data_IF_243001951373
#
_entry.id   IF_243001951373
#
_cell.length_a   1.000
_cell.length_b   1.000
_cell.length_c   1.000
_cell.angle_alpha   90.00
_cell.angle_beta   90.00
_cell.angle_gamma   90.00
#
_symmetry.space_group_name_H-M   'P 1'
#
loop_
_entity.id
_entity.type
_entity.pdbx_description
1 polymer ?
#
# COMPACT_ATOMS: atom_id res chain seq x y z
N UNK A 1 -11.64 -4.48 6.84
CA UNK A 1 -12.96 -3.74 6.45
C UNK A 1 -13.18 -3.88 4.80
N UNK A 2 -14.60 -4.38 4.38
CA UNK A 2 -14.99 -4.67 3.38
C UNK A 2 -15.61 -3.41 2.65
N UNK A 3 -15.12 -2.57 1.91
CA UNK A 3 -16.56 -2.00 1.11
C UNK A 3 -17.10 -2.82 -0.26
N UNK A 4 -18.55 -2.73 -0.43
CA UNK A 4 -19.41 -2.35 -1.25
C UNK A 4 -18.65 -1.45 -2.78
N UNK A 5 -19.34 -2.15 -3.76
CA UNK A 5 -19.57 -1.25 -5.05
C UNK A 5 -20.61 -0.18 -5.11
N UNK A 6 -20.95 0.58 -3.29
CA UNK A 6 -21.34 1.47 -3.53
C UNK A 6 -20.92 2.86 -2.00
N UNK A 7 -19.69 1.79 -2.34
CA UNK A 7 -18.98 2.81 -1.01
C UNK A 7 -19.49 2.42 0.52
N UNK A 8 -19.86 1.56 0.84
CA UNK A 8 -20.15 1.14 2.26
C UNK A 8 -19.80 0.25 2.79
N UNK A 9 -18.80 0.80 3.49
CA UNK A 9 -17.90 -0.06 4.50
C UNK A 9 -18.29 -0.69 5.86
N UNK A 10 -18.15 -1.90 6.06
CA UNK A 10 -18.08 -2.91 6.96
C UNK A 10 -16.85 -3.65 7.63
N UNK A 11 -17.41 -3.71 8.63
CA UNK A 11 -15.94 -4.38 9.69
C UNK A 11 -16.43 -6.05 9.29
N UNK A 12 -15.86 -6.81 9.08
CA UNK A 12 -15.73 -8.11 8.60
C UNK A 12 -14.73 -9.51 9.59
N UNK A 13 -13.68 -7.88 10.36
CA UNK A 13 -12.92 -9.44 11.27
C UNK A 13 -11.77 -8.54 11.69
N UNK A 14 -11.48 -9.01 12.74
CA UNK A 14 -10.07 -8.53 13.98
C UNK A 14 -9.59 -10.12 14.03
N UNK A 15 -7.87 -10.14 13.72
CA UNK A 15 -7.43 -11.15 13.86
C UNK A 15 -6.34 -10.12 15.00
N UNK A 16 -6.22 -11.12 16.07
CA UNK A 16 -5.09 -10.89 16.79
C UNK A 16 -4.03 -11.86 16.76
N UNK A 17 -2.78 -12.21 15.94
CA UNK A 17 -1.48 -12.62 15.77
C UNK A 17 -0.66 -12.59 16.78
N UNK A 18 0.04 -14.07 16.94
CA UNK A 18 1.30 -14.38 17.64
C UNK A 18 2.16 -13.06 17.40
N UNK A 19 2.80 -13.52 15.55
CA UNK A 19 3.52 -12.63 14.85
C UNK A 19 3.31 -12.43 13.37
N UNK A 20 3.62 -11.63 12.73
CA UNK A 20 3.51 -11.81 11.39
C UNK A 20 4.07 -12.75 10.16
N UNK A 21 4.07 -13.94 10.96
CA UNK A 21 4.78 -15.04 10.56
C UNK A 21 3.65 -15.75 9.31
N UNK A 22 3.92 -16.53 7.86
CA UNK A 22 3.19 -16.52 6.60
C UNK A 22 2.17 -17.61 7.77
N UNK A 23 2.86 -18.36 8.60
CA UNK A 23 1.98 -19.43 9.44
C UNK A 23 0.74 -18.47 10.19
N UNK A 24 1.02 -17.96 10.97
CA UNK A 24 -0.03 -16.87 11.73
C UNK A 24 -0.98 -16.22 10.89
N UNK A 25 -0.83 -15.65 9.47
CA UNK A 25 -1.99 -15.19 8.18
C UNK A 25 -2.49 -16.09 7.90
N UNK A 26 -1.89 -17.23 7.65
CA UNK A 26 -2.59 -18.38 6.83
C UNK A 26 -4.01 -18.79 7.72
N UNK A 27 -3.38 -18.58 8.94
CA UNK A 27 -4.70 -18.91 10.19
C UNK A 27 -5.64 -17.83 10.08
N UNK A 28 -5.28 -16.39 9.87
CA UNK A 28 -5.97 -15.19 9.94
C UNK A 28 -6.85 -15.36 8.87
N UNK A 29 -6.36 -15.67 7.12
CA UNK A 29 -7.15 -15.80 6.02
C UNK A 29 -8.20 -17.22 6.22
N UNK A 30 -7.64 -18.22 7.07
CA UNK A 30 -8.87 -19.77 6.75
C UNK A 30 -9.56 -19.12 7.99
N UNK A 31 -9.72 -18.21 9.26
CA UNK A 31 -10.89 -17.46 9.64
C UNK A 31 -11.37 -17.15 9.09
N UNK A 32 -10.83 -15.95 8.08
CA UNK A 32 -11.94 -14.74 7.09
C UNK A 32 -12.84 -15.80 6.17
N UNK A 33 -12.20 -16.50 5.79
CA UNK A 33 -12.87 -17.43 4.78
C UNK A 33 -14.23 -18.05 5.00
N UNK A 34 -13.77 -18.72 6.33
CA UNK A 34 -14.53 -20.09 6.92
C UNK A 34 -15.73 -18.82 7.59
N UNK A 35 -15.52 -17.76 7.95
CA UNK A 35 -16.83 -16.95 8.70
C UNK A 35 -17.64 -15.73 7.34
N UNK A 36 -17.14 -15.75 6.19
CA UNK A 36 -17.12 -14.93 5.16
C UNK A 36 -17.64 -15.71 4.01
N UNK A 37 -18.76 -15.87 3.58
CA UNK A 37 -18.91 -17.27 2.52
C UNK A 37 -19.08 -16.53 1.22
N UNK A 38 -19.01 -15.29 1.15
CA UNK A 38 -18.64 -14.52 -0.65
C UNK A 38 -17.06 -13.95 0.00
N UNK A 39 -16.35 -14.78 -0.15
CA UNK A 39 -14.88 -14.35 0.56
C UNK A 39 -14.03 -14.30 -0.49
N UNK A 40 -14.68 -15.17 -1.82
CA UNK A 40 -14.23 -15.38 -3.82
C UNK A 40 -15.08 -14.08 -4.26
N UNK A 41 -15.60 -13.48 -4.00
CA UNK A 41 -16.05 -12.04 -4.43
C UNK A 41 -15.43 -10.84 -4.49
N UNK A 42 -14.43 -10.84 -3.33
CA UNK A 42 -13.46 -9.98 -3.22
C UNK A 42 -12.39 -9.63 -4.33
N UNK A 43 -13.19 -8.20 -4.48
CA UNK A 43 -12.25 -7.70 -5.98
C UNK A 43 -10.61 -7.39 -5.71
N UNK A 44 -10.51 -7.01 -4.59
CA UNK A 44 -9.28 -6.27 -4.52
C UNK A 44 -8.62 -6.12 -2.89
N UNK A 45 -7.62 -6.32 -2.87
CA UNK A 45 -6.89 -5.78 -1.54
C UNK A 45 -5.93 -3.96 -1.22
N UNK A 46 -6.48 -3.95 -0.72
CA UNK A 46 -5.55 -2.09 -0.16
C UNK A 46 -5.04 -3.14 1.18
N UNK A 47 -3.63 -2.81 0.83
CA UNK A 47 -2.28 -3.54 1.83
C UNK A 47 -1.87 -2.27 2.61
N UNK A 48 -0.88 -2.54 3.43
CA UNK A 48 0.47 -1.83 4.19
C UNK A 48 1.18 -2.05 2.81
N UNK A 49 2.55 -1.04 3.44
CA UNK A 49 3.78 -1.03 2.26
C UNK A 49 4.62 -2.53 2.58
N UNK A 50 3.68 -3.20 3.49
CA UNK A 50 4.51 -4.23 3.72
C UNK A 50 4.65 -5.56 2.53
N UNK A 51 5.24 -5.91 1.92
CA UNK A 51 5.35 -6.74 0.58
C UNK A 51 5.53 -8.45 1.12
N UNK A 52 5.25 -8.47 2.50
CA UNK A 52 5.54 -9.79 2.77
C UNK A 52 4.21 -10.35 3.08
N UNK A 53 2.77 -9.60 2.78
CA UNK A 53 2.03 -10.25 3.34
C UNK A 53 1.09 -9.91 1.57
N UNK A 54 1.83 -9.63 0.19
CA UNK A 54 0.89 -9.83 -0.86
C UNK A 54 0.96 -11.06 -1.89
N UNK A 55 2.51 -12.00 -1.53
CA UNK A 55 2.43 -12.96 -1.76
C UNK A 55 1.48 -14.24 -1.22
N UNK A 56 1.12 -14.12 -0.20
CA UNK A 56 0.35 -14.67 0.56
C UNK A 56 -0.84 -14.61 0.38
N UNK A 57 -1.30 -13.32 -0.02
CA UNK A 57 -2.84 -12.85 -0.60
C UNK A 57 -3.17 -13.33 -2.11
N UNK A 58 -2.03 -12.96 -2.52
CA UNK A 58 -2.36 -13.33 -4.28
C UNK A 58 -2.60 -15.32 -4.24
N UNK A 59 -1.72 -15.43 -3.08
CA UNK A 59 -2.02 -17.20 -3.68
C UNK A 59 -3.35 -17.80 -2.71
N UNK A 60 -3.77 -16.82 -1.81
CA UNK A 60 -5.25 -17.38 -1.41
C UNK A 60 -6.48 -16.52 -2.50
N UNK A 61 -5.96 -15.74 -2.52
CA UNK A 61 -7.22 -14.81 -3.39
C UNK A 61 -7.10 -14.46 -4.91
N UNK A 62 -6.47 -15.48 -5.87
CA UNK A 62 -6.04 -15.27 -6.87
C UNK A 62 -7.07 -15.17 -7.87
N UNK A 63 -8.24 -14.60 -8.21
CA UNK A 63 -9.54 -13.64 -8.42
C UNK A 63 -8.88 -11.88 -7.76
N UNK A 64 -8.54 -11.81 -6.90
CA UNK A 64 -8.18 -10.37 -6.17
C UNK A 64 -7.10 -9.65 -6.51
N UNK A 65 -7.11 -8.24 -7.26
CA UNK A 65 -5.62 -7.67 -7.55
C UNK A 65 -5.17 -7.16 -6.03
N UNK A 66 -3.99 -7.53 -5.34
CA UNK A 66 -3.45 -6.82 -4.26
C UNK A 66 -2.81 -5.12 -4.74
N UNK A 67 -3.23 -4.37 -4.21
CA UNK A 67 -2.69 -3.14 -4.05
C UNK A 67 -2.50 -2.21 -2.95
N UNK A 68 -1.15 -1.59 -3.41
CA UNK A 68 -0.80 -0.68 -2.32
C UNK A 68 -1.54 0.52 -1.57
N UNK A 69 -1.59 0.35 -0.11
CA UNK A 69 -2.58 1.60 0.44
C UNK A 69 -1.72 2.98 0.00
N UNK A 70 -2.40 4.05 -0.81
CA UNK A 70 -1.64 4.88 -0.98
C UNK A 70 -1.25 5.94 0.62
N UNK A 71 -2.05 5.68 0.92
CA UNK A 71 -2.03 6.67 2.40
C UNK A 71 -0.68 5.93 3.51
N UNK A 72 -0.85 4.72 3.15
CA UNK A 72 0.63 4.03 3.76
C UNK A 72 1.63 4.60 3.37
N UNK A 73 1.84 4.44 1.40
CA UNK A 73 3.26 4.83 0.79
C UNK A 73 3.46 6.08 1.42
N UNK A 74 2.72 7.21 1.54
CA UNK A 74 2.96 8.63 2.23
C UNK A 74 3.77 8.62 3.26
N UNK A 75 2.81 7.85 4.12
CA UNK A 75 3.51 8.04 5.82
C UNK A 75 5.01 7.63 5.63
N UNK A 76 5.17 6.18 5.19
CA UNK A 76 6.09 5.67 4.65
C UNK A 76 7.25 6.73 4.24
N UNK A 77 7.01 6.94 3.26
CA UNK A 77 8.31 7.91 2.52
C UNK A 77 8.36 8.63 3.51
N UNK A 78 7.38 9.49 3.69
CA UNK A 78 8.08 11.12 4.99
C UNK A 78 8.20 10.10 6.20
N UNK A 79 8.30 9.21 6.76
CA UNK A 79 9.10 9.01 8.09
C UNK A 79 10.47 8.17 6.86
N UNK A 80 10.44 7.36 5.98
CA UNK A 80 11.71 7.02 5.61
C UNK A 80 12.33 8.23 5.52
N UNK A 81 12.51 9.48 4.99
CA UNK A 81 13.01 10.37 4.28
C UNK A 81 13.55 11.48 5.92
N UNK A 82 12.71 11.69 6.54
CA UNK A 82 12.91 12.27 7.60
C UNK A 82 14.42 11.77 8.47
N UNK A 83 14.25 10.35 8.44
CA UNK A 83 15.51 9.76 9.33
C UNK A 83 17.25 10.24 8.51
N UNK A 84 17.48 10.71 10.30
CA UNK A 84 18.75 11.32 9.74
C UNK A 84 19.92 10.66 8.94
N UNK A 85 20.13 9.68 8.60
CA UNK A 85 20.43 9.20 7.61
C UNK A 85 20.50 9.60 6.12
N UNK A 86 19.52 10.40 5.98
CA UNK A 86 19.29 11.20 4.70
C UNK A 86 19.39 12.97 5.01
N UNK A 87 19.96 13.19 6.09
CA UNK A 87 19.95 14.46 6.40
C UNK A 87 18.82 15.37 7.39
N UNK A 88 17.83 14.25 7.77
CA UNK A 88 16.83 14.16 9.11
C UNK A 88 15.38 15.04 8.36
N UNK A 89 14.58 15.57 9.06
CA UNK A 89 13.00 15.75 9.26
C UNK A 89 13.25 17.57 7.87
N UNK A 90 13.96 18.35 8.30
CA UNK A 90 13.79 19.66 7.31
C UNK A 90 15.10 19.27 5.93
N UNK A 91 15.28 18.42 5.73
CA UNK A 91 16.18 18.60 4.35
C UNK A 91 15.33 18.32 3.19
N UNK A 92 14.22 17.44 3.21
CA UNK A 92 13.32 17.86 1.99
C UNK A 92 12.08 18.23 2.56
N UNK A 93 11.22 18.90 1.27
CA UNK A 93 10.09 19.57 1.48
C UNK A 93 9.20 17.88 1.34
N UNK A 94 8.12 18.00 1.92
CA UNK A 94 7.64 16.26 2.45
C UNK A 94 6.13 16.70 1.69
N UNK A 95 5.66 18.17 1.40
CA UNK A 95 4.51 18.36 0.77
C UNK A 95 4.90 17.90 -0.55
N UNK A 96 6.26 18.47 -1.41
CA UNK A 96 6.63 18.01 -2.88
C UNK A 96 6.62 16.18 -3.19
N UNK A 97 6.60 15.57 -2.14
CA UNK A 97 6.96 14.01 -1.71
C UNK A 97 5.61 13.65 -1.86
N UNK A 98 4.72 14.42 -1.47
CA UNK A 98 3.27 13.99 -1.79
C UNK A 98 2.83 14.13 -2.65
N UNK A 99 3.16 15.28 -3.32
CA UNK A 99 2.43 15.77 -4.70
C UNK A 99 2.71 14.48 -5.69
N UNK A 100 4.47 14.29 -5.69
CA UNK A 100 4.97 13.55 -6.45
C UNK A 100 4.07 11.82 -6.37
N UNK A 101 3.62 11.27 -5.26
CA UNK A 101 3.13 10.38 -5.01
C UNK A 101 2.02 10.58 -5.49
N UNK A 102 1.20 11.43 -5.54
CA UNK A 102 -0.36 12.05 -6.08
C UNK A 102 -0.31 11.66 -7.44
N UNK A 103 1.01 12.87 -8.04
CA UNK A 103 1.15 12.60 -9.77
C UNK A 103 0.85 10.79 -10.40
N UNK A 104 1.86 10.09 -9.46
CA UNK A 104 2.00 8.41 -9.74
C UNK A 104 0.82 7.97 -9.82
N UNK A 105 0.03 8.43 -8.68
CA UNK A 105 -1.54 7.53 -8.14
C UNK A 105 -2.25 7.95 -9.03
N UNK A 106 -2.39 9.31 -9.60
CA UNK A 106 -3.45 9.72 -10.94
C UNK A 106 -3.32 9.39 -12.50
N UNK A 107 -1.83 8.96 -12.83
CA UNK A 107 -1.37 9.01 -13.94
C UNK A 107 -2.53 8.12 -15.01
N UNK A 108 -2.52 8.22 -16.26
CA UNK A 108 -3.97 7.50 -16.91
C UNK A 108 -2.49 6.49 -17.72
N UNK A 109 -1.33 6.87 -17.77
CA UNK A 109 -0.69 6.06 -18.70
C UNK A 109 0.86 5.95 -17.74
N UNK A 110 1.88 5.03 -18.33
CA UNK A 110 3.16 4.72 -18.40
C UNK A 110 4.17 6.10 -18.33
N UNK A 111 3.47 7.20 -19.09
CA UNK A 111 4.95 8.40 -19.50
C UNK A 111 4.56 9.55 -18.40
N UNK A 112 3.27 9.55 -18.15
CA UNK A 112 2.25 10.13 -16.85
C UNK A 112 3.21 9.88 -15.42
N UNK A 113 3.14 8.59 -15.20
CA UNK A 113 3.74 7.91 -14.32
C UNK A 113 5.07 8.10 -14.09
N UNK A 114 5.50 8.20 -15.30
CA UNK A 114 7.35 8.34 -15.18
C UNK A 114 7.29 9.64 -14.92
N UNK A 115 6.70 10.43 -15.21
CA UNK A 115 6.85 12.16 -14.74
C UNK A 115 6.64 12.45 -13.41
N UNK A 116 5.72 11.76 -12.96
CA UNK A 116 5.74 11.59 -11.02
C UNK A 116 7.00 11.29 -10.28
N UNK A 117 7.34 9.82 -11.02
CA UNK A 117 8.60 9.11 -10.71
C UNK A 117 9.78 10.75 -10.74
N UNK A 118 10.05 10.92 -11.80
CA UNK A 118 11.29 11.72 -12.07
C UNK A 118 10.87 12.77 -10.98
N UNK A 119 10.02 12.90 -11.10
CA UNK A 119 9.82 14.46 -9.73
C UNK A 119 10.31 14.13 -8.91
N UNK A 120 10.00 12.61 -8.30
CA UNK A 120 10.38 12.44 -7.08
C UNK A 120 12.02 11.72 -6.92
N UNK A 121 12.35 11.45 -7.86
CA UNK A 121 13.86 11.06 -8.12
C UNK A 121 14.71 13.07 -7.72
N UNK A 122 14.45 13.79 -8.39
CA UNK A 122 14.42 15.21 -8.56
C UNK A 122 14.65 16.02 -7.26
N UNK A 123 13.11 15.36 -6.48
CA UNK A 123 14.06 15.95 -5.15
C UNK A 123 14.60 14.98 -4.41
N UNK A 124 15.02 13.73 -4.54
CA UNK A 124 15.98 13.35 -3.78
C UNK A 124 17.03 13.32 -4.02
N UNK A 125 17.60 13.72 -5.22
CA UNK A 125 19.17 13.61 -5.85
C UNK A 125 19.15 14.86 -6.48
N UNK A 126 18.79 15.40 -6.31
CA UNK A 126 18.94 17.26 -7.29
C UNK A 126 19.62 16.82 -8.84
N UNK A 127 19.09 16.02 -9.20
CA UNK A 127 19.61 15.75 -10.66
C UNK A 127 18.31 15.93 -11.69
N UNK A 128 18.79 17.62 -12.48
CA UNK A 128 18.03 17.84 -13.75
C UNK A 128 18.43 16.88 -14.87
N UNK A 129 17.77 16.00 -14.94
CA UNK A 129 18.40 15.46 -16.83
C UNK A 129 18.28 16.37 -17.92
#
# INVERSE_FOLDING_TARGET
>A
MVNDVFGHGQYVQHALLENESHACMIDAIAAFKKANSCWDKILAFIVDKDFSEMALLEKAFPSAIVLLCWFHVKKYLRAEMAKSVYGGRYTYDMDKVDDSVDMMMRAEDKAAYATGLRYMYYLLDGIED
#
